data_IF_597703071365
#
_entry.id   IF_597703071365
#
_cell.length_a   1.000
_cell.length_b   1.000
_cell.length_c   1.000
_cell.angle_alpha   90.00
_cell.angle_beta   90.00
_cell.angle_gamma   90.00
#
_symmetry.space_group_name_H-M   'P 1'
#
loop_
_entity.id
_entity.type
_entity.pdbx_description
1 polymer ?
#
# COMPACT_ATOMS: atom_id res chain seq x y z
N UNK A 1 8.75 -13.69 17.62
CA UNK A 1 9.48 -14.22 17.28
C UNK A 1 9.76 -13.85 15.37
N UNK A 2 11.01 -13.96 15.04
CA UNK A 2 11.10 -13.41 13.90
C UNK A 2 10.41 -13.95 12.74
N UNK A 3 10.15 -15.33 12.63
CA UNK A 3 8.68 -15.66 11.95
C UNK A 3 7.52 -15.04 11.66
N UNK A 4 7.19 -14.37 13.04
CA UNK A 4 6.08 -13.57 12.75
C UNK A 4 6.42 -12.55 11.53
N UNK A 5 7.34 -11.94 12.06
CA UNK A 5 7.47 -10.71 10.29
C UNK A 5 7.07 -11.27 9.12
N UNK A 6 8.14 -12.56 9.28
CA UNK A 6 8.49 -13.16 8.49
C UNK A 6 6.92 -13.47 7.35
N UNK A 7 6.21 -13.53 8.42
CA UNK A 7 5.18 -14.78 8.07
C UNK A 7 3.90 -13.30 7.46
N UNK A 8 4.29 -12.47 7.61
CA UNK A 8 3.24 -11.41 7.04
C UNK A 8 3.07 -11.20 5.89
N UNK A 9 1.85 -10.95 5.11
CA UNK A 9 1.77 -11.35 4.23
C UNK A 9 1.78 -10.06 3.27
N UNK A 10 2.42 -10.35 1.68
CA UNK A 10 2.89 -9.23 0.90
C UNK A 10 2.00 -8.09 0.80
N UNK A 11 0.83 -8.86 0.85
CA UNK A 11 -0.49 -7.87 0.83
C UNK A 11 -0.63 -6.97 2.07
N UNK A 12 -0.30 -7.43 3.91
CA UNK A 12 -0.59 -6.67 4.73
C UNK A 12 1.31 -5.58 4.99
N UNK A 13 1.85 -6.49 4.31
CA UNK A 13 3.21 -5.03 4.09
C UNK A 13 2.43 -3.89 3.30
N UNK A 14 2.64 -4.02 2.05
CA UNK A 14 1.81 -3.24 1.25
C UNK A 14 0.72 -2.26 1.37
N UNK A 15 -0.21 -2.92 1.99
CA UNK A 15 -1.30 -2.13 2.54
C UNK A 15 -0.91 -1.33 3.85
N UNK A 16 0.16 -1.95 5.00
CA UNK A 16 0.77 -0.60 5.92
C UNK A 16 1.27 0.38 5.15
N UNK A 17 2.17 0.41 4.18
CA UNK A 17 2.67 1.14 3.10
C UNK A 17 2.23 2.51 2.88
N UNK A 18 1.53 1.70 2.32
CA UNK A 18 0.27 2.72 1.38
C UNK A 18 -0.33 3.25 2.58
N UNK A 19 -1.10 2.90 3.11
CA UNK A 19 -1.63 3.73 4.46
C UNK A 19 -0.68 5.14 5.19
N UNK A 20 0.81 4.25 5.16
CA UNK A 20 1.22 4.93 5.85
C UNK A 20 2.11 6.15 4.94
N UNK A 21 1.70 6.15 3.58
CA UNK A 21 1.80 7.25 2.67
C UNK A 21 0.82 8.11 2.52
N UNK A 22 -0.75 7.83 2.60
CA UNK A 22 -1.87 8.39 2.61
C UNK A 22 -1.45 9.02 3.72
N UNK A 23 -1.63 8.88 4.83
CA UNK A 23 -1.13 9.59 5.74
C UNK A 23 -0.13 10.92 5.88
N UNK A 24 1.08 10.72 5.70
CA UNK A 24 1.67 11.04 5.35
C UNK A 24 1.06 12.70 4.13
N UNK A 25 0.78 12.35 3.39
CA UNK A 25 0.18 13.20 2.38
C UNK A 25 -1.12 13.94 2.76
N UNK A 26 -2.21 13.30 3.47
CA UNK A 26 -2.73 14.27 4.20
C UNK A 26 -2.36 15.94 4.68
N UNK A 27 -3.35 16.03 4.61
CA UNK A 27 -3.45 17.79 5.42
C UNK A 27 -4.42 17.98 7.00
N UNK A 28 -5.18 16.69 7.23
CA UNK A 28 -5.73 16.20 8.36
C UNK A 28 -4.92 15.25 9.39
N UNK A 29 -4.49 14.99 9.92
CA UNK A 29 -4.24 13.97 11.21
C UNK A 29 -5.21 12.84 11.56
N UNK A 30 -6.76 13.36 11.12
CA UNK A 30 -7.52 12.46 11.50
C UNK A 30 -7.86 11.33 10.28
N UNK A 31 -7.50 11.58 9.47
CA UNK A 31 -7.72 11.10 8.20
C UNK A 31 -6.67 11.14 7.19
N UNK A 32 -6.35 9.50 6.47
CA UNK A 32 -5.76 9.58 5.25
C UNK A 32 -5.76 10.63 3.69
N UNK A 33 -4.74 10.67 3.03
CA UNK A 33 -5.43 11.22 2.09
C UNK A 33 -6.07 10.90 1.08
N UNK A 34 -6.72 10.87 0.68
CA UNK A 34 -8.27 9.76 -0.55
C UNK A 34 -7.03 9.52 -1.70
N UNK A 35 -6.09 10.90 -2.47
CA UNK A 35 -5.34 10.42 -3.40
C UNK A 35 -4.00 11.05 -3.43
N UNK A 36 -3.31 10.50 -3.84
CA UNK A 36 -1.72 10.92 -3.77
C UNK A 36 -0.79 10.05 -4.64
N UNK A 37 0.44 10.18 -4.69
CA UNK A 37 1.45 9.79 -5.41
C UNK A 37 2.53 9.25 -4.53
N UNK A 38 2.33 8.07 -5.35
CA UNK A 38 4.06 6.96 -4.79
C UNK A 38 5.16 7.64 -4.30
N UNK A 39 5.94 8.18 -3.28
CA UNK A 39 6.90 8.74 -3.85
C UNK A 39 8.29 7.90 -4.46
N UNK A 40 7.96 6.19 -4.01
CA UNK A 40 8.76 5.32 -4.26
C UNK A 40 8.32 4.62 -5.56
N UNK A 41 9.57 4.12 -6.44
CA UNK A 41 9.38 3.02 -7.83
C UNK A 41 8.79 1.65 -6.59
N UNK A 42 8.00 0.83 -7.75
CA UNK A 42 8.03 -0.37 -7.61
C UNK A 42 9.39 -1.22 -6.82
N UNK A 43 10.08 -0.84 -7.37
CA UNK A 43 11.61 -1.54 -6.91
C UNK A 43 12.01 -1.28 -5.36
N UNK A 44 11.96 0.07 -5.27
CA UNK A 44 12.23 0.30 -4.06
C UNK A 44 10.97 0.07 -3.11
N UNK A 45 9.87 0.30 -3.65
CA UNK A 45 8.79 -0.75 -2.08
C UNK A 45 8.90 -1.85 -2.32
N UNK A 46 9.58 -2.59 -3.47
CA UNK A 46 10.00 -3.90 -3.44
C UNK A 46 11.20 -4.17 -1.55
N UNK A 47 12.17 -3.27 -2.62
CA UNK A 47 13.37 -3.69 -1.72
C UNK A 47 12.78 -3.38 -0.01
N UNK A 48 12.00 -2.31 0.22
CA UNK A 48 11.53 -2.04 1.41
C UNK A 48 11.04 -2.62 2.02
N UNK A 49 9.87 -3.77 1.36
CA UNK A 49 9.25 -4.35 2.22
C UNK A 49 9.74 -6.12 1.57
N UNK A 50 10.77 -6.08 1.31
CA UNK A 50 11.53 -7.68 1.52
C UNK A 50 10.33 -8.50 0.10
N UNK A 51 9.95 -7.29 -0.53
CA UNK A 51 8.99 -8.29 -1.69
C UNK A 51 10.26 -8.11 -2.89
N UNK A 52 9.65 -8.92 -4.23
CA UNK A 52 10.24 -8.53 -5.65
C UNK A 52 9.32 -7.53 -6.08
N UNK A 53 9.73 -7.13 -7.41
CA UNK A 53 8.82 -5.75 -7.76
C UNK A 53 7.79 -6.75 -8.43
N UNK A 54 7.76 -8.09 -9.01
CA UNK A 54 6.69 -8.79 -9.62
C UNK A 54 5.41 -9.35 -8.51
N UNK A 55 5.92 -9.15 -7.17
CA UNK A 55 5.24 -9.55 -6.03
C UNK A 55 4.51 -7.68 -5.74
N UNK A 56 4.63 -7.30 -5.81
CA UNK A 56 4.52 -5.39 -5.16
C UNK A 56 3.47 -5.32 -6.10
N UNK A 57 3.81 -5.24 -7.89
CA UNK A 57 2.91 -5.22 -8.93
C UNK A 57 1.67 -5.93 -8.75
N UNK A 58 1.65 -7.51 -8.59
CA UNK A 58 0.64 -8.24 -8.41
C UNK A 58 -0.22 -7.94 -6.96
N UNK A 59 0.63 -7.65 -6.10
CA UNK A 59 -0.68 -6.64 -5.30
C UNK A 59 -1.35 -5.77 -5.26
N UNK A 60 -0.74 -4.58 -5.95
CA UNK A 60 -1.18 -3.70 -6.35
C UNK A 60 -2.68 -3.87 -7.17
N UNK A 61 -2.62 -4.62 -7.79
CA UNK A 61 -3.66 -5.16 -8.83
C UNK A 61 -4.47 -5.75 -8.22
N UNK A 62 -3.88 -6.89 -7.21
CA UNK A 62 -5.70 -7.64 -6.52
C UNK A 62 -5.87 -6.29 -5.45
N UNK A 63 -5.34 -5.15 -5.13
CA UNK A 63 -5.91 -4.12 -4.68
C UNK A 63 -7.06 -3.36 -5.07
N UNK A 64 -6.50 -3.37 -6.46
CA UNK A 64 -7.54 -2.32 -7.51
C UNK A 64 -8.77 -3.50 -7.91
N UNK A 65 -8.38 -5.02 -7.75
CA UNK A 65 -9.51 -5.70 -8.27
C UNK A 65 -10.70 -5.36 -7.28
N UNK A 66 -10.28 -5.37 -6.32
CA UNK A 66 -11.23 -5.62 -4.98
C UNK A 66 -11.58 -4.32 -4.73
N UNK A 67 -11.43 -3.03 -5.28
CA UNK A 67 -11.69 -1.63 -5.33
C UNK A 67 -11.32 -1.35 -3.85
N UNK A 68 -10.18 -1.44 -3.46
CA UNK A 68 -9.54 -0.64 -2.30
C UNK A 68 -8.73 0.63 -2.64
N UNK A 69 -8.32 0.17 -3.67
CA UNK A 69 -7.20 1.11 -4.49
C UNK A 69 -7.81 1.48 -5.97
N UNK A 70 -7.83 2.40 -6.34
CA UNK A 70 -7.62 2.62 -7.84
C UNK A 70 -5.97 3.29 -8.14
N UNK A 71 -5.77 2.99 -9.58
CA UNK A 71 -4.16 3.30 -9.75
C UNK A 71 -4.53 4.81 -11.09
N UNK A 72 -3.99 5.28 -10.82
CA UNK A 72 -3.94 6.46 -11.49
C UNK A 72 -2.33 6.82 -12.16
N UNK A 73 -2.43 6.93 -13.75
CA UNK A 73 -0.90 6.98 -13.97
C UNK A 73 0.00 6.10 -13.25
N UNK A 74 1.28 6.65 -13.65
CA UNK A 74 2.22 6.01 -13.08
C UNK A 74 2.51 6.12 -11.74
N UNK A 75 2.37 6.43 -10.95
CA UNK A 75 2.46 6.98 -9.35
C UNK A 75 1.03 7.10 -8.79
N UNK A 76 -0.08 7.21 -9.55
CA UNK A 76 -0.73 7.97 -8.44
C UNK A 76 -1.69 6.74 -7.56
N UNK A 77 -1.94 6.89 -6.72
CA UNK A 77 -2.85 6.26 -5.87
C UNK A 77 -4.20 7.07 -5.44
N UNK A 78 -5.62 6.09 -5.29
CA UNK A 78 -6.64 6.83 -5.53
C UNK A 78 -7.10 5.61 -4.14
N UNK A 79 -7.79 6.11 -2.67
CA UNK A 79 -7.74 5.19 -1.73
C UNK A 79 -9.23 4.95 -2.05
N UNK A 80 -9.68 3.86 -2.40
CA UNK A 80 -11.63 3.64 -2.26
C UNK A 80 -12.09 2.88 -1.12
N UNK A 81 -11.17 2.30 -0.84
CA UNK A 81 -11.70 1.72 0.75
C UNK A 81 -10.84 1.69 1.40
N UNK A 82 -10.88 3.02 2.19
CA UNK A 82 -9.40 2.93 3.40
C UNK A 82 -9.36 2.02 4.68
N UNK A 83 -11.02 2.06 5.00
CA UNK A 83 -11.30 1.47 6.27
C UNK A 83 -10.95 -0.75 5.82
N UNK A 84 -10.79 -0.73 4.61
CA UNK A 84 -10.25 -2.36 4.47
C UNK A 84 -8.91 -2.75 4.47
N UNK A 85 -8.35 -1.28 3.58
CA UNK A 85 -6.87 -1.08 3.39
C UNK A 85 -6.17 -1.37 5.07
N UNK A 86 -6.62 -0.51 5.84
CA UNK A 86 -6.32 -0.59 7.32
C UNK A 86 -6.32 -2.34 7.90
N UNK A 87 -7.65 -2.66 7.31
CA UNK A 87 -7.93 -3.59 8.14
C UNK A 87 -7.02 -5.12 7.47
N UNK A 88 -6.44 -4.78 6.36
CA UNK A 88 -4.99 -5.97 5.72
C UNK A 88 -4.25 -5.56 6.16
N UNK A 89 -3.69 -4.20 6.68
CA UNK A 89 -2.86 -3.69 6.98
C UNK A 89 -2.30 -4.31 8.66
N UNK A 90 -3.40 -5.18 9.37
CA UNK A 90 -3.06 -5.37 10.89
C UNK A 90 -2.54 -7.30 10.38
#
# INVERSE_FOLDING_TARGET
>A
QIALDGRRSANAKLATLLLALARAASHSPCHPATAFELPLTRGEMAALLGLTIETVSRQLGALEEEAIIEREGARGIRLLNAAQLAALAQ
#
